data_IF_892998182593
#
_entry.id   IF_892998182593
#
_cell.length_a   1.000
_cell.length_b   1.000
_cell.length_c   1.000
_cell.angle_alpha   90.00
_cell.angle_beta   90.00
_cell.angle_gamma   90.00
#
_symmetry.space_group_name_H-M   'P 1'
#
loop_
_entity.id
_entity.type
_entity.pdbx_description
1 polymer ?
#
# COMPACT_ATOMS: atom_id res chain seq x y z
N UNK A 1 34.52 -5.10 -15.63
CA UNK A 1 34.83 -4.82 -17.36
C UNK A 1 34.80 -3.40 -17.16
N UNK A 2 36.02 -3.30 -17.81
CA UNK A 2 36.59 -1.46 -18.04
C UNK A 2 35.60 -1.01 -18.47
N UNK A 3 34.57 0.48 -18.12
CA UNK A 3 33.38 1.19 -19.17
C UNK A 3 34.21 1.44 -20.62
N UNK A 4 33.06 0.92 -21.62
CA UNK A 4 33.31 1.13 -22.69
C UNK A 4 33.61 2.47 -22.86
N UNK A 5 34.23 3.62 -23.62
CA UNK A 5 34.55 4.96 -24.23
C UNK A 5 33.76 5.75 -24.75
N UNK A 6 32.67 5.26 -24.59
CA UNK A 6 31.20 5.68 -24.68
C UNK A 6 29.93 5.60 -24.06
N UNK A 7 30.17 5.07 -22.61
CA UNK A 7 29.24 4.96 -21.43
C UNK A 7 29.61 6.23 -20.97
N UNK A 8 30.90 6.93 -20.71
CA UNK A 8 30.70 8.32 -20.38
C UNK A 8 30.12 8.93 -20.85
N UNK A 9 29.60 9.42 -21.88
CA UNK A 9 29.27 10.70 -22.72
C UNK A 9 28.18 10.55 -22.54
N UNK A 10 27.03 10.28 -21.89
CA UNK A 10 25.42 9.81 -21.40
C UNK A 10 25.25 11.28 -20.49
N UNK A 11 24.55 12.45 -21.00
CA UNK A 11 24.21 13.15 -19.74
C UNK A 11 23.32 12.43 -19.04
N UNK A 12 23.88 12.50 -17.71
CA UNK A 12 23.05 11.52 -16.51
C UNK A 12 22.25 12.85 -15.62
N UNK A 13 21.23 12.45 -16.03
CA UNK A 13 20.09 13.63 -15.09
C UNK A 13 20.39 13.95 -13.44
N UNK A 14 20.52 15.10 -13.13
CA UNK A 14 20.62 16.14 -11.81
C UNK A 14 20.51 15.08 -10.59
N UNK A 15 19.33 14.51 -10.65
CA UNK A 15 19.36 13.76 -9.65
C UNK A 15 20.23 12.73 -9.52
N UNK A 16 20.66 11.93 -10.62
CA UNK A 16 21.65 11.11 -10.45
C UNK A 16 22.58 11.49 -9.93
N UNK A 17 22.99 12.92 -10.69
CA UNK A 17 24.89 13.42 -10.44
C UNK A 17 24.75 14.07 -8.81
N UNK A 18 23.40 14.45 -7.73
CA UNK A 18 23.53 14.60 -6.66
C UNK A 18 23.16 13.46 -5.57
N UNK A 19 23.23 12.40 -6.05
CA UNK A 19 23.03 11.08 -5.53
C UNK A 19 24.07 11.16 -4.36
N UNK A 20 23.77 10.93 -2.92
CA UNK A 20 24.16 11.41 -1.80
C UNK A 20 25.26 10.13 -1.84
N UNK A 21 26.64 10.68 -1.64
CA UNK A 21 27.62 9.80 -1.80
C UNK A 21 28.26 9.14 0.03
N UNK A 22 27.86 9.86 0.98
CA UNK A 22 27.73 8.63 2.57
C UNK A 22 26.02 9.31 3.01
N UNK A 23 26.35 8.32 4.19
CA UNK A 23 24.85 8.25 4.81
C UNK A 23 24.08 9.59 5.47
N UNK A 24 25.18 10.63 5.96
CA UNK A 24 25.26 11.90 6.58
C UNK A 24 24.78 12.80 5.38
N UNK A 25 24.56 12.38 3.75
CA UNK A 25 24.51 13.35 2.58
C UNK A 25 22.76 13.16 2.70
N UNK A 26 22.40 11.98 2.96
CA UNK A 26 20.93 11.89 3.11
C UNK A 26 20.43 12.69 4.04
N UNK A 27 19.09 13.41 2.99
CA UNK A 27 18.10 14.46 3.83
C UNK A 27 16.66 13.49 4.10
N UNK A 28 16.59 14.33 5.58
CA UNK A 28 14.95 14.08 5.59
C UNK A 28 14.86 12.67 6.47
N UNK A 29 15.89 11.82 6.58
CA UNK A 29 15.86 10.28 7.39
C UNK A 29 16.99 9.88 8.33
N UNK A 30 17.29 11.51 9.01
CA UNK A 30 18.24 11.45 10.77
C UNK A 30 17.62 10.26 11.61
N UNK A 31 16.44 10.32 11.76
CA UNK A 31 15.77 9.19 12.80
C UNK A 31 16.08 7.83 12.18
N UNK A 32 16.54 7.79 10.88
CA UNK A 32 17.19 6.11 10.75
C UNK A 32 18.59 6.35 10.60
N UNK A 33 19.02 6.90 10.13
CA UNK A 33 20.51 7.37 9.68
C UNK A 33 21.72 7.56 10.51
N UNK A 34 21.12 8.49 11.21
CA UNK A 34 21.89 9.40 12.32
C UNK A 34 22.86 8.00 12.84
N UNK A 35 23.91 8.24 13.60
CA UNK A 35 24.84 7.15 14.04
C UNK A 35 24.05 6.46 15.66
N UNK A 36 23.27 7.21 16.21
CA UNK A 36 22.67 6.64 17.09
C UNK A 36 21.02 5.67 16.51
N UNK A 37 20.67 5.87 15.37
CA UNK A 37 19.29 5.86 15.04
C UNK A 37 19.73 4.61 14.54
N UNK A 38 18.60 3.21 13.92
CA UNK A 38 18.77 2.07 14.06
C UNK A 38 19.47 1.48 12.54
N UNK A 39 19.49 2.46 11.57
CA UNK A 39 19.85 1.81 10.53
C UNK A 39 21.86 2.50 10.79
N UNK A 40 22.01 3.65 11.56
CA UNK A 40 23.68 4.02 11.94
C UNK A 40 23.75 3.22 12.52
N UNK A 41 23.45 2.75 13.62
CA UNK A 41 23.94 1.68 14.55
C UNK A 41 24.58 0.04 14.16
N UNK A 42 23.91 -0.10 12.82
CA UNK A 42 23.83 -1.43 12.37
C UNK A 42 25.10 -1.18 11.16
N UNK A 43 25.34 0.31 11.00
CA UNK A 43 26.42 0.79 9.95
C UNK A 43 27.67 0.76 10.64
N UNK A 44 27.41 1.55 12.06
CA UNK A 44 28.82 1.31 12.61
C UNK A 44 29.19 0.18 13.34
N UNK A 45 28.31 -0.68 13.57
CA UNK A 45 28.45 -1.87 14.00
C UNK A 45 29.22 -2.87 12.86
N UNK A 46 28.99 -2.69 11.28
CA UNK A 46 29.35 -3.12 10.47
C UNK A 46 28.51 -4.62 10.24
N UNK A 47 27.31 -4.49 10.85
CA UNK A 47 26.48 -5.82 11.07
C UNK A 47 24.85 -5.83 10.54
N UNK A 48 24.36 -5.50 8.90
CA UNK A 48 23.20 -5.31 8.73
C UNK A 48 22.64 -6.49 8.90
N UNK A 49 21.49 -6.36 8.89
CA UNK A 49 20.14 -7.02 9.30
C UNK A 49 19.11 -6.85 7.71
N UNK A 50 18.85 -8.19 7.53
CA UNK A 50 17.44 -8.01 6.43
C UNK A 50 16.66 -7.04 6.50
N UNK A 51 16.20 -6.25 5.73
CA UNK A 51 15.25 -5.15 5.95
C UNK A 51 14.49 -5.08 4.99
N UNK A 52 13.11 -4.14 5.21
CA UNK A 52 12.23 -3.58 4.21
C UNK A 52 12.14 -1.84 4.29
N UNK A 53 12.72 -1.16 3.05
CA UNK A 53 12.73 0.28 3.72
C UNK A 53 11.07 0.58 2.83
N UNK A 54 10.32 1.19 3.78
CA UNK A 54 8.90 1.71 3.39
C UNK A 54 8.51 3.32 3.54
N UNK A 55 8.32 3.95 2.44
CA UNK A 55 8.16 5.16 2.37
C UNK A 55 8.14 5.63 0.90
N UNK A 56 7.36 6.67 0.75
CA UNK A 56 6.94 7.52 -0.57
C UNK A 56 7.68 7.68 -1.50
N UNK A 57 7.87 7.67 -2.86
CA UNK A 57 8.86 8.06 -3.87
C UNK A 57 9.62 9.23 -3.53
N UNK A 58 11.26 9.05 -4.13
CA UNK A 58 11.96 10.31 -3.97
C UNK A 58 12.71 10.12 -2.78
N UNK A 59 12.00 9.78 -1.37
CA UNK A 59 12.88 9.43 -0.09
C UNK A 59 13.84 8.99 -0.07
N UNK A 60 14.88 7.86 -0.58
CA UNK A 60 15.89 7.73 -0.98
C UNK A 60 16.38 6.30 -0.71
N UNK A 61 15.18 5.44 -0.98
CA UNK A 61 15.16 4.38 -0.63
C UNK A 61 16.40 3.27 -1.45
N UNK A 62 16.52 3.64 -2.49
CA UNK A 62 17.60 2.97 -3.00
C UNK A 62 19.11 3.40 -3.45
N UNK A 63 18.83 4.99 -2.59
CA UNK A 63 20.57 5.38 -2.46
C UNK A 63 20.91 4.89 -1.08
N UNK A 64 19.77 4.90 -0.04
CA UNK A 64 19.83 4.07 1.24
C UNK A 64 21.05 2.63 1.19
N UNK A 65 20.05 2.11 0.05
CA UNK A 65 20.62 0.74 -0.06
C UNK A 65 21.86 0.27 -0.22
N UNK A 66 22.29 1.43 -1.40
CA UNK A 66 23.21 1.36 -2.17
C UNK A 66 24.58 2.04 -1.25
N UNK A 67 24.25 2.73 -0.42
CA UNK A 67 25.72 3.20 1.21
C UNK A 67 25.99 2.31 1.62
N UNK A 68 24.49 1.46 1.93
CA UNK A 68 24.47 0.38 3.48
C UNK A 68 25.75 -0.47 2.91
N UNK A 69 25.60 -1.11 1.76
CA UNK A 69 26.61 -2.10 0.68
C UNK A 69 27.49 -1.54 1.02
N UNK A 70 28.18 -0.01 0.62
CA UNK A 70 29.43 0.40 0.15
C UNK A 70 30.07 0.86 1.93
N UNK A 71 29.45 1.16 2.91
CA UNK A 71 29.39 1.22 4.03
C UNK A 71 29.62 -0.12 4.77
N UNK A 72 29.49 -1.28 4.38
CA UNK A 72 29.86 -2.86 5.31
C UNK A 72 30.66 -3.81 3.69
N UNK A 73 31.60 -3.49 3.40
CA UNK A 73 32.14 -3.95 2.28
C UNK A 73 31.29 -5.25 1.31
N UNK A 74 29.84 -5.08 1.29
CA UNK A 74 28.93 -5.97 0.42
C UNK A 74 28.95 -5.55 -0.56
N UNK A 75 29.01 -6.79 -1.37
CA UNK A 75 28.46 -6.48 -2.87
C UNK A 75 27.12 -6.53 -3.21
N UNK A 76 26.80 -4.47 -3.41
CA UNK A 76 25.31 -4.53 -4.03
C UNK A 76 24.67 -5.16 -5.24
N UNK A 77 23.73 -6.23 -5.42
CA UNK A 77 22.67 -6.75 -6.42
C UNK A 77 21.35 -6.23 -6.38
N UNK A 78 21.50 -5.07 -7.33
CA UNK A 78 19.92 -4.76 -7.35
C UNK A 78 19.36 -5.73 -8.59
N UNK A 79 17.61 -5.99 -8.17
CA UNK A 79 16.87 -6.88 -8.70
C UNK A 79 15.69 -5.61 -9.04
N UNK A 80 14.77 -5.49 -9.86
CA UNK A 80 13.29 -4.59 -9.98
C UNK A 80 12.77 -5.74 -9.76
N UNK A 81 11.61 -6.21 -8.87
CA UNK A 81 10.71 -6.75 -9.05
C UNK A 81 9.30 -6.74 -10.35
N UNK A 82 9.15 -5.51 -10.86
CA UNK A 82 8.60 -5.30 -11.98
C UNK A 82 9.07 -5.89 -13.63
N UNK A 83 10.75 -6.25 -13.64
CA UNK A 83 11.19 -6.40 -14.49
C UNK A 83 11.60 -7.57 -14.46
N UNK A 84 11.72 -8.50 -13.18
CA UNK A 84 12.13 -9.96 -12.79
C UNK A 84 11.33 -11.11 -12.45
N UNK A 85 11.56 -12.25 -12.85
CA UNK A 85 10.74 -13.37 -13.28
C UNK A 85 11.85 -14.39 -11.89
N UNK A 86 10.99 -15.14 -11.98
CA UNK A 86 11.68 -16.36 -11.08
C UNK A 86 13.17 -17.32 -11.36
N UNK A 87 13.42 -16.85 -12.77
CA UNK A 87 14.63 -17.57 -13.27
C UNK A 87 15.72 -16.26 -13.10
N UNK A 88 15.52 -15.25 -12.73
CA UNK A 88 16.31 -13.99 -12.47
C UNK A 88 17.25 -14.21 -11.27
N UNK A 89 15.72 -14.68 -10.26
CA UNK A 89 16.15 -14.53 -8.77
C UNK A 89 17.12 -15.58 -8.39
N UNK A 90 16.82 -16.87 -9.05
CA UNK A 90 17.44 -18.07 -9.26
C UNK A 90 18.96 -17.53 -9.31
N UNK A 91 19.45 -16.48 -10.73
CA UNK A 91 21.06 -16.31 -11.35
C UNK A 91 21.36 -15.62 -10.31
N UNK A 92 20.55 -14.63 -9.20
CA UNK A 92 21.37 -13.76 -8.66
C UNK A 92 21.69 -14.06 -6.93
N UNK A 93 20.88 -15.48 -6.65
CA UNK A 93 20.75 -16.44 -5.76
C UNK A 93 21.96 -17.02 -5.98
N UNK A 94 22.28 -18.24 -7.13
CA UNK A 94 23.48 -18.66 -6.83
C UNK A 94 24.94 -17.80 -7.46
N UNK A 95 24.67 -16.77 -7.81
CA UNK A 95 26.50 -15.39 -7.81
C UNK A 95 26.07 -15.54 -6.29
N UNK A 96 25.29 -15.10 -5.23
CA UNK A 96 25.17 -14.57 -3.76
C UNK A 96 26.05 -16.24 -3.26
N UNK A 97 25.47 -17.08 -3.60
CA UNK A 97 26.63 -18.38 -2.93
C UNK A 97 27.39 -18.43 -3.40
N UNK A 98 28.11 -18.33 -4.75
CA UNK A 98 29.11 -17.90 -4.90
C UNK A 98 30.30 -16.97 -4.41
N UNK A 99 29.73 -15.81 -4.58
CA UNK A 99 30.20 -15.18 -3.64
C UNK A 99 30.73 -15.47 -1.91
N UNK A 100 29.48 -15.92 -1.48
CA UNK A 100 29.80 -16.76 -0.08
C UNK A 100 30.90 -17.55 0.25
N UNK A 101 31.35 -17.94 -0.79
CA UNK A 101 32.28 -19.36 -1.12
C UNK A 101 33.44 -18.88 -1.09
N UNK A 102 33.45 -17.40 -1.91
CA UNK A 102 34.55 -16.40 -1.67
C UNK A 102 34.94 -15.68 -0.51
N UNK A 103 33.90 -15.73 0.84
CA UNK A 103 34.23 -14.98 1.75
C UNK A 103 33.65 -13.37 1.54
N UNK A 104 32.27 -13.61 0.29
CA UNK A 104 32.08 -12.39 -0.06
C UNK A 104 30.78 -12.09 0.28
N UNK A 105 30.05 -11.54 1.15
CA UNK A 105 28.62 -10.88 1.41
C UNK A 105 27.66 -10.50 0.46
N UNK A 106 26.31 -10.21 0.34
CA UNK A 106 25.84 -9.84 -0.68
C UNK A 106 24.57 -9.15 -0.10
N UNK A 107 24.55 -8.21 -0.29
CA UNK A 107 22.90 -7.21 -0.04
C UNK A 107 22.32 -7.26 -1.70
N UNK A 108 21.18 -7.84 -1.52
CA UNK A 108 20.17 -8.04 -2.40
C UNK A 108 19.24 -6.92 -2.38
N UNK A 109 19.47 -5.67 -3.05
CA UNK A 109 18.79 -4.44 -3.05
C UNK A 109 16.97 -5.14 -4.17
N UNK A 110 15.87 -5.30 -3.71
CA UNK A 110 14.86 -5.59 -4.65
C UNK A 110 14.04 -3.85 -4.43
N UNK A 111 13.94 -3.55 -5.98
CA UNK A 111 13.08 -2.33 -5.63
C UNK A 111 11.55 -2.98 -6.26
N UNK A 112 10.69 -1.82 -5.50
CA UNK A 112 9.40 -2.44 -5.55
C UNK A 112 9.00 -3.59 -5.21
N UNK A 113 9.58 -4.25 -4.00
CA UNK A 113 9.31 -5.88 -3.81
C UNK A 113 8.01 -6.32 -3.41
N UNK A 114 6.91 -5.32 -3.33
CA UNK A 114 5.30 -6.08 -3.07
C UNK A 114 4.88 -6.20 -4.40
N UNK A 115 5.78 -6.19 -5.28
CA UNK A 115 5.06 -6.93 -6.91
C UNK A 115 5.73 -8.50 -7.37
N UNK A 116 6.41 -8.53 -6.40
CA UNK A 116 6.73 -10.23 -6.39
C UNK A 116 4.85 -11.05 -5.61
N UNK A 117 4.65 -11.95 -6.77
CA UNK A 117 3.60 -12.81 -6.08
C UNK A 117 4.17 -13.57 -4.51
N UNK A 118 3.36 -14.25 -3.94
CA UNK A 118 3.79 -14.88 -2.86
C UNK A 118 4.66 -15.99 -3.54
N UNK A 119 4.60 -17.13 -4.56
CA UNK A 119 5.86 -17.90 -4.43
C UNK A 119 6.84 -17.40 -4.95
N UNK A 120 7.45 -16.03 -5.58
CA UNK A 120 8.65 -15.13 -5.35
C UNK A 120 9.09 -14.41 -4.48
N UNK A 121 7.99 -14.44 -3.37
CA UNK A 121 8.25 -14.03 -1.81
C UNK A 121 8.79 -15.11 -1.01
N UNK A 122 8.27 -16.32 -0.94
CA UNK A 122 8.88 -17.62 -0.55
C UNK A 122 10.24 -17.79 -1.15
N UNK A 123 10.54 -17.47 -2.06
CA UNK A 123 11.88 -17.93 -2.40
C UNK A 123 12.85 -16.90 -1.81
N UNK A 124 12.88 -16.01 -1.62
CA UNK A 124 13.83 -15.20 -0.61
C UNK A 124 14.16 -16.18 0.92
N UNK A 125 12.82 -16.63 1.03
CA UNK A 125 13.57 -17.20 2.45
C UNK A 125 14.60 -18.34 3.13
N UNK A 126 14.30 -18.86 1.73
CA UNK A 126 16.21 -19.88 2.47
C UNK A 126 17.47 -19.39 2.37
N UNK A 127 17.44 -17.90 1.46
CA UNK A 127 18.86 -17.73 0.96
C UNK A 127 18.81 -16.31 2.25
N UNK A 128 17.56 -15.81 3.06
CA UNK A 128 17.85 -14.90 3.74
C UNK A 128 18.09 -15.66 5.61
N UNK A 129 17.54 -16.94 5.38
CA UNK A 129 17.93 -17.31 6.19
C UNK A 129 19.33 -18.40 7.00
N UNK A 130 19.22 -18.36 5.87
CA UNK A 130 21.37 -19.01 5.91
C UNK A 130 22.09 -17.99 5.38
N UNK A 131 21.28 -16.69 5.64
CA UNK A 131 22.35 -15.40 5.61
C UNK A 131 23.13 -15.50 4.17
N UNK A 132 22.92 -16.07 3.17
CA UNK A 132 23.07 -16.24 1.83
C UNK A 132 23.33 -14.76 1.25
N UNK A 133 22.13 -13.71 1.64
CA UNK A 133 22.11 -12.35 1.04
C UNK A 133 21.34 -11.62 2.00
N UNK A 134 21.94 -10.42 2.23
CA UNK A 134 21.23 -9.10 2.96
C UNK A 134 19.95 -9.52 2.47
N UNK A 135 18.58 -9.60 2.63
CA UNK A 135 18.33 -8.18 1.93
C UNK A 135 17.04 -6.93 2.53
N UNK A 136 17.18 -6.04 1.32
CA UNK A 136 17.07 -4.94 1.59
C UNK A 136 15.89 -4.71 0.46
N UNK A 137 14.39 -4.88 0.47
CA UNK A 137 13.25 -4.66 0.11
C UNK A 137 12.75 -3.19 0.09
N UNK A 138 12.59 -2.29 -1.36
CA UNK A 138 12.00 -1.20 -1.17
C UNK A 138 10.50 -1.23 -1.90
N UNK A 139 9.76 -0.83 -0.92
CA UNK A 139 8.10 -0.51 -1.31
C UNK A 139 7.80 0.77 -0.59
N UNK A 140 7.01 1.51 -1.59
CA UNK A 140 5.84 2.46 -1.71
C UNK A 140 4.28 1.82 -0.85
N UNK A 141 4.01 0.60 -0.92
CA UNK A 141 3.11 0.10 -0.47
C UNK A 141 2.98 -0.41 1.07
N UNK A 142 2.19 -0.33 1.81
CA UNK A 142 2.39 -0.53 3.06
C UNK A 142 2.67 -2.01 3.02
N UNK A 143 3.74 -2.93 3.81
CA UNK A 143 4.11 -4.08 3.98
C UNK A 143 3.56 -5.12 4.55
N UNK A 144 2.86 -4.69 5.69
CA UNK A 144 1.55 -5.26 6.18
C UNK A 144 0.84 -6.20 5.66
N UNK A 145 0.64 -5.56 4.07
CA UNK A 145 -0.56 -5.80 3.48
C UNK A 145 -0.06 -6.95 2.14
N UNK A 146 1.05 -6.16 2.17
CA UNK A 146 1.53 -6.87 0.29
C UNK A 146 3.13 -7.79 0.70
N UNK A 147 3.39 -8.07 1.84
CA UNK A 147 4.53 -8.95 1.88
C UNK A 147 3.95 -10.26 3.00
N UNK A 148 4.60 -11.31 2.55
CA UNK A 148 3.79 -12.41 3.70
C UNK A 148 4.65 -12.12 5.30
N UNK A 149 4.23 -12.88 5.99
CA UNK A 149 4.52 -13.19 7.22
C UNK A 149 5.64 -13.82 7.50
N UNK A 150 6.09 -14.37 7.00
CA UNK A 150 7.50 -15.00 6.95
C UNK A 150 8.34 -14.72 6.43
N UNK A 151 8.33 -13.19 5.34
CA UNK A 151 9.19 -12.45 5.33
C UNK A 151 9.20 -11.39 6.08
N UNK A 152 8.15 -10.95 6.52
CA UNK A 152 8.22 -9.97 7.60
C UNK A 152 8.85 -10.22 9.08
N UNK A 153 9.03 -11.66 9.62
CA UNK A 153 8.96 -12.10 10.41
C UNK A 153 10.99 -12.16 10.59
N UNK A 154 11.58 -11.91 9.21
CA UNK A 154 12.91 -12.22 9.10
C UNK A 154 13.85 -10.74 8.83
N UNK A 155 12.77 -9.93 8.61
CA UNK A 155 12.80 -8.33 8.02
C UNK A 155 12.75 -7.78 8.91
N UNK A 156 13.76 -6.17 9.06
CA UNK A 156 12.72 -5.26 10.05
C UNK A 156 12.44 -4.05 9.07
N UNK A 157 11.48 -3.72 9.84
CA UNK A 157 10.57 -2.66 8.47
C UNK A 157 10.88 -0.84 9.40
N UNK A 158 11.51 -0.77 8.43
CA UNK A 158 12.24 1.09 8.57
C UNK A 158 11.19 1.79 7.98
N UNK A 159 10.29 2.79 8.12
CA UNK A 159 9.81 3.64 7.94
C UNK A 159 10.24 5.20 7.39
N UNK A 160 10.70 4.95 5.72
CA UNK A 160 11.20 6.50 5.53
C UNK A 160 10.32 7.57 5.40
N UNK A 161 10.33 9.09 6.04
CA UNK A 161 9.50 10.34 5.60
C UNK A 161 9.56 10.92 4.87
N UNK A 162 8.17 11.68 4.18
CA UNK A 162 8.27 12.41 2.88
C UNK A 162 9.52 13.54 3.00
N UNK A 163 9.96 14.29 2.03
CA UNK A 163 11.08 15.17 2.47
C UNK A 163 10.32 16.22 3.10
N UNK A 164 10.53 17.12 4.00
CA UNK A 164 9.64 18.43 4.36
C UNK A 164 10.33 19.59 3.43
N UNK A 165 9.67 20.67 3.60
CA UNK A 165 9.91 21.71 3.54
C UNK A 165 11.93 22.68 2.90
N UNK A 166 11.71 22.16 4.46
CA UNK A 166 13.28 22.51 4.70
C UNK A 166 14.44 21.63 4.02
N UNK A 167 13.77 20.43 3.99
CA UNK A 167 14.81 19.03 2.90
C UNK A 167 14.85 19.51 1.91
N UNK A 168 13.84 19.83 1.02
CA UNK A 168 13.69 20.25 0.16
C UNK A 168 14.76 21.45 -0.56
N UNK A 169 14.03 22.55 0.59
CA UNK A 169 15.16 23.48 0.53
C UNK A 169 16.75 23.78 0.22
N UNK A 170 17.23 22.73 0.98
CA UNK A 170 18.14 21.68 1.22
C UNK A 170 18.82 21.47 -0.16
N UNK A 171 18.12 20.31 -0.67
CA UNK A 171 18.16 20.22 -2.22
C UNK A 171 18.15 20.97 -3.19
N UNK A 172 17.66 21.95 -3.11
CA UNK A 172 17.55 22.93 -3.97
C UNK A 172 19.05 23.88 -3.78
N UNK A 173 19.56 23.90 -2.99
CA UNK A 173 20.45 24.67 -2.86
C UNK A 173 21.57 23.94 -3.17
N UNK A 174 21.75 22.87 -2.70
CA UNK A 174 22.92 21.63 -3.07
C UNK A 174 22.93 21.64 -5.03
N UNK A 175 21.76 21.93 -5.37
CA UNK A 175 21.50 21.72 -6.97
C UNK A 175 22.19 23.10 -7.79
N UNK A 176 21.57 24.56 -6.82
CA UNK A 176 22.51 25.75 -7.16
C UNK A 176 23.65 25.78 -7.17
N UNK A 177 24.24 25.31 -6.03
CA UNK A 177 25.91 25.17 -5.79
C UNK A 177 26.55 24.30 -6.68
N UNK A 178 26.09 23.02 -7.08
CA UNK A 178 26.24 21.98 -7.96
C UNK A 178 26.71 22.58 -9.75
N UNK A 179 25.28 23.41 -9.74
CA UNK A 179 25.31 23.83 -11.13
C UNK A 179 25.69 25.53 -11.56
N UNK A 180 26.90 26.10 -10.04
CA UNK A 180 27.42 26.93 -10.48
C UNK A 180 26.60 29.01 -10.49
N UNK A 181 25.31 28.55 -9.83
CA UNK A 181 24.35 29.31 -9.90
C UNK A 181 22.88 29.18 -9.40
N UNK A 182 22.57 30.22 -8.90
CA UNK A 182 21.01 30.61 -8.53
C UNK A 182 19.92 30.00 -9.47
N UNK A 183 19.39 29.35 -9.20
CA UNK A 183 17.71 29.52 -10.55
C UNK A 183 17.04 30.06 -10.57
N UNK A 184 16.43 30.42 -11.72
CA UNK A 184 16.12 31.51 -12.23
C UNK A 184 14.29 31.68 -11.79
N UNK A 185 14.38 31.61 -10.44
CA UNK A 185 12.92 31.66 -9.90
C UNK A 185 12.65 32.56 -9.22
N UNK A 186 11.42 33.49 -8.76
CA UNK A 186 11.17 34.10 -7.86
C UNK A 186 11.05 33.91 -6.62
N UNK A 187 11.00 33.82 -5.15
CA UNK A 187 10.56 33.25 -3.93
C UNK A 187 9.73 32.29 -3.95
N UNK A 188 8.17 33.35 -4.65
CA UNK A 188 7.03 32.83 -4.53
C UNK A 188 7.35 31.38 -5.93
N UNK A 189 7.59 31.52 -6.66
CA UNK A 189 7.85 30.56 -8.14
C UNK A 189 8.88 29.11 -7.13
N UNK A 190 10.26 29.93 -6.22
CA UNK A 190 10.24 28.61 -5.58
C UNK A 190 9.73 27.82 -4.58
N UNK A 191 8.92 28.65 -3.95
CA UNK A 191 8.11 27.72 -2.91
C UNK A 191 7.02 27.01 -3.28
N UNK A 192 6.33 27.73 -4.68
CA UNK A 192 5.54 26.58 -5.73
C UNK A 192 6.32 25.10 -6.48
N UNK A 193 7.43 25.51 -6.71
CA UNK A 193 8.81 24.54 -6.67
C UNK A 193 8.37 23.02 -5.75
N UNK A 194 8.80 24.00 -4.80
CA UNK A 194 8.73 22.48 -3.23
C UNK A 194 7.34 22.29 -2.99
N UNK A 195 6.43 22.78 -3.27
CA UNK A 195 5.41 22.81 -3.34
C UNK A 195 4.69 21.17 -4.61
N UNK A 196 5.01 21.08 -5.19
CA UNK A 196 4.92 20.71 -6.53
C UNK A 196 5.32 19.03 -6.49
N UNK A 197 6.72 19.65 -5.71
CA UNK A 197 7.56 18.55 -5.29
C UNK A 197 7.00 17.69 -4.45
N UNK A 198 5.93 17.62 -3.23
CA UNK A 198 5.42 16.84 -3.12
C UNK A 198 6.20 15.87 -2.11
N UNK A 199 7.58 16.38 -1.34
CA UNK A 199 8.48 15.71 -0.52
C UNK A 199 9.05 14.58 -1.91
N UNK A 200 9.01 14.83 -2.87
CA UNK A 200 10.09 14.13 -3.38
C UNK A 200 11.50 14.28 -4.35
N UNK A 201 12.52 14.23 -3.76
CA UNK A 201 13.39 14.29 -3.92
C UNK A 201 13.73 14.24 -5.44
N UNK A 202 13.41 13.34 -6.22
CA UNK A 202 13.96 13.38 -7.34
C UNK A 202 13.63 13.99 -8.15
N UNK A 203 12.18 14.19 -8.37
CA UNK A 203 11.39 15.01 -8.39
C UNK A 203 11.44 16.49 -8.70
N UNK A 204 11.79 16.84 -7.62
CA UNK A 204 12.42 18.19 -7.40
C UNK A 204 13.62 18.38 -8.32
N UNK A 205 14.66 17.84 -8.29
CA UNK A 205 15.66 17.70 -9.07
C UNK A 205 16.01 17.78 -10.17
N UNK A 206 14.85 17.25 -10.96
CA UNK A 206 14.18 17.02 -12.38
C UNK A 206 13.88 18.23 -12.65
N UNK A 207 12.74 18.74 -12.41
CA UNK A 207 12.48 20.03 -12.21
C UNK A 207 13.47 21.47 -12.00
N UNK A 208 14.47 21.55 -10.96
CA UNK A 208 15.66 22.22 -10.86
C UNK A 208 16.46 22.41 -11.91
N UNK A 209 16.36 21.02 -12.23
CA UNK A 209 17.53 20.79 -14.11
C UNK A 209 16.88 21.60 -15.16
N UNK A 210 16.01 21.32 -15.47
CA UNK A 210 14.85 21.93 -16.62
C UNK A 210 14.88 23.47 -16.07
N UNK A 211 14.58 23.93 -15.07
CA UNK A 211 14.41 25.21 -14.59
C UNK A 211 15.80 26.08 -14.92
N UNK A 212 16.83 24.96 -14.75
CA UNK A 212 18.02 25.78 -15.00
C UNK A 212 18.61 25.98 -16.46
N UNK A 213 17.72 25.43 -17.38
CA UNK A 213 18.37 25.53 -18.49
C UNK A 213 17.52 26.64 -19.48
N UNK A 214 16.62 26.91 -18.59
CA UNK A 214 16.14 28.31 -19.27
C UNK A 214 17.15 29.27 -18.98
N UNK A 215 17.25 30.26 -20.06
CA UNK A 215 17.85 31.19 -20.76
C UNK A 215 16.52 32.37 -19.89
N UNK A 216 16.50 32.89 -19.18
CA UNK A 216 15.39 33.95 -18.93
C UNK A 216 15.87 35.23 -18.35
N UNK A 217 15.25 36.50 -18.69
CA UNK A 217 16.36 37.82 -18.25
C UNK A 217 15.51 38.22 -17.04
N UNK A 218 14.45 37.47 -16.56
CA UNK A 218 13.91 37.64 -15.76
C UNK A 218 13.75 36.51 -14.48
N UNK A 219 13.64 36.53 -12.95
CA UNK A 219 12.83 35.23 -12.52
C UNK A 219 11.65 35.05 -12.65
N UNK A 220 11.80 33.50 -13.05
CA UNK A 220 10.06 33.23 -13.06
C UNK A 220 9.13 33.35 -12.45
N UNK A 221 7.77 33.79 -12.38
CA UNK A 221 6.71 33.86 -11.42
C UNK A 221 6.16 32.26 -11.07
N UNK A 222 5.32 32.44 -10.51
CA UNK A 222 4.56 31.08 -10.05
C UNK A 222 3.88 30.40 -11.47
N UNK A 223 2.95 31.20 -11.97
CA UNK A 223 2.46 30.74 -13.26
C UNK A 223 3.30 30.49 -14.31
N UNK A 224 4.40 31.00 -14.93
CA UNK A 224 5.20 30.55 -15.49
C UNK A 224 6.01 29.39 -15.37
N UNK A 225 6.36 29.57 -14.17
CA UNK A 225 6.41 27.98 -13.30
C UNK A 225 5.66 26.70 -13.89
N UNK A 226 4.03 26.94 -13.36
CA UNK A 226 3.15 26.07 -13.90
C UNK A 226 2.97 25.39 -14.88
N UNK A 227 3.06 26.69 -16.00
CA UNK A 227 2.83 26.84 -17.41
C UNK A 227 4.30 25.48 -17.94
N UNK A 228 5.28 25.69 -17.81
CA UNK A 228 6.73 24.98 -17.51
C UNK A 228 6.14 23.23 -17.77
N UNK A 229 5.89 23.01 -16.35
CA UNK A 229 5.31 22.21 -15.74
C UNK A 229 4.13 21.56 -16.42
N UNK A 230 3.49 22.32 -16.48
CA UNK A 230 1.97 21.14 -17.80
C UNK A 230 2.76 21.74 -19.14
N UNK A 231 3.38 21.77 -19.73
CA UNK A 231 3.89 21.80 -21.06
C UNK A 231 4.17 20.36 -21.54
N UNK A 232 5.47 19.87 -20.53
CA UNK A 232 6.36 18.63 -20.72
C UNK A 232 5.60 18.02 -19.72
N UNK A 233 4.44 17.79 -18.93
CA UNK A 233 4.22 16.86 -18.22
C UNK A 233 3.09 15.63 -18.58
N UNK A 234 3.45 15.43 -20.31
CA UNK A 234 2.61 14.62 -20.88
C UNK A 234 3.17 12.91 -20.58
N UNK A 235 4.67 13.15 -20.25
CA UNK A 235 5.61 11.64 -20.21
C UNK A 235 5.59 11.15 -18.75
N UNK A 236 5.89 11.98 -17.62
CA UNK A 236 6.08 11.53 -16.38
C UNK A 236 5.32 12.22 -15.42
N UNK A 237 4.63 11.26 -14.45
CA UNK A 237 3.59 11.05 -13.35
C UNK A 237 2.92 11.80 -12.83
N UNK A 238 2.01 12.17 -14.22
CA UNK A 238 0.46 13.13 -13.28
C UNK A 238 -0.19 11.71 -13.33
N UNK A 239 0.33 10.35 -12.58
CA UNK A 239 -0.19 9.34 -12.42
C UNK A 239 -0.46 9.12 -10.89
N UNK A 240 0.35 9.48 -10.08
CA UNK A 240 -0.16 8.79 -8.86
C UNK A 240 -1.17 9.90 -8.12
N UNK A 241 -0.87 11.10 -8.13
CA UNK A 241 -1.48 12.22 -7.00
C UNK A 241 -3.03 12.84 -8.14
N UNK A 242 -2.65 12.96 -9.40
CA UNK A 242 -3.99 13.22 -10.29
C UNK A 242 -5.19 12.30 -10.11
N UNK A 243 -4.51 10.94 -10.22
CA UNK A 243 -5.61 9.64 -10.05
C UNK A 243 -6.06 9.37 -8.34
N UNK A 244 -5.26 9.65 -7.61
CA UNK A 244 -5.68 9.62 -6.30
C UNK A 244 -6.69 11.02 -5.96
N UNK A 245 -6.34 11.84 -6.66
CA UNK A 245 -8.04 13.00 -6.52
C UNK A 245 -8.72 12.79 -7.52
N UNK A 246 -8.78 12.25 -8.36
CA UNK A 246 -9.93 12.04 -9.34
C UNK A 246 -10.76 10.58 -8.71
N UNK A 247 -9.94 9.70 -8.41
CA UNK A 247 -10.55 8.23 -7.57
C UNK A 247 -11.39 8.77 -6.43
N UNK A 248 -10.61 9.75 -5.33
CA UNK A 248 -11.22 9.90 -4.25
C UNK A 248 -12.61 10.62 -4.14
N UNK A 249 -12.23 11.88 -5.79
CA UNK A 249 -13.97 12.44 -6.46
C UNK A 249 -14.81 11.52 -6.75
N UNK A 250 -14.79 10.61 -7.55
CA UNK A 250 -15.35 9.53 -8.02
C UNK A 250 -16.38 9.07 -6.57
N UNK A 251 -15.81 8.24 -5.79
CA UNK A 251 -15.48 7.72 -4.29
C UNK A 251 -16.95 8.88 -3.64
N UNK A 252 -16.49 10.15 -3.47
CA UNK A 252 -17.28 11.13 -2.65
C UNK A 252 -18.46 11.94 -3.42
N UNK A 253 -18.81 11.54 -4.52
CA UNK A 253 -19.74 11.52 -5.57
C UNK A 253 -20.50 10.41 -5.34
N UNK A 254 -20.11 8.82 -5.20
CA UNK A 254 -21.07 7.87 -5.17
C UNK A 254 -21.57 7.98 -3.94
N UNK A 255 -20.67 8.11 -2.65
CA UNK A 255 -21.22 8.07 -1.54
C UNK A 255 -22.13 9.86 -1.15
N UNK A 256 -22.50 10.60 -1.46
CA UNK A 256 -23.03 12.06 -1.66
C UNK A 256 -24.36 11.34 -2.61
N UNK A 257 -24.11 10.03 -3.54
CA UNK A 257 -25.05 10.02 -4.16
C UNK A 257 -25.98 11.11 -5.63
N UNK A 258 -24.55 11.32 -6.02
CA UNK A 258 -24.34 12.96 -7.08
C UNK A 258 -24.21 11.69 -7.78
N UNK A 259 -25.53 11.34 -8.86
CA UNK A 259 -25.12 10.57 -10.32
C UNK A 259 -24.15 11.24 -11.16
N UNK A 260 -24.22 12.21 -11.65
CA UNK A 260 -23.74 13.19 -12.79
C UNK A 260 -22.38 13.58 -12.01
N UNK A 261 -22.03 13.94 -10.99
CA UNK A 261 -20.92 14.53 -10.69
C UNK A 261 -19.74 13.06 -11.18
N UNK A 262 -20.50 11.62 -10.32
CA UNK A 262 -19.84 10.36 -10.51
C UNK A 262 -19.30 9.89 -12.13
N UNK A 263 -20.46 10.36 -13.08
CA UNK A 263 -20.21 10.07 -14.27
C UNK A 263 -19.07 11.35 -14.96
N UNK A 264 -19.37 12.58 -14.46
CA UNK A 264 -18.72 13.60 -14.60
C UNK A 264 -16.82 13.16 -14.78
N UNK A 265 -16.42 12.75 -13.10
CA UNK A 265 -15.72 11.95 -12.56
C UNK A 265 -14.72 10.55 -13.31
N UNK A 266 -15.30 9.73 -13.50
CA UNK A 266 -15.64 8.84 -14.36
C UNK A 266 -15.21 8.70 -16.04
N UNK A 267 -15.23 9.57 -16.53
CA UNK A 267 -15.78 9.94 -17.67
C UNK A 267 -13.69 11.04 -17.89
N UNK A 268 -13.48 11.61 -17.14
CA UNK A 268 -12.22 12.49 -16.79
C UNK A 268 -11.49 11.34 -16.66
N UNK A 269 -11.52 10.38 -15.90
CA UNK A 269 -10.72 9.25 -15.56
C UNK A 269 -10.13 8.71 -16.56
N UNK A 270 -11.11 8.01 -17.64
CA UNK A 270 -10.82 7.58 -18.54
C UNK A 270 -10.33 8.27 -20.05
N UNK A 271 -10.84 9.71 -19.78
CA UNK A 271 -10.17 10.49 -21.20
C UNK A 271 -8.47 10.97 -20.50
N UNK A 272 -8.28 10.98 -19.19
CA UNK A 272 -7.03 10.73 -18.82
C UNK A 272 -5.66 9.73 -18.92
N UNK A 273 -6.65 8.51 -19.93
CA UNK A 273 -5.99 7.47 -19.73
C UNK A 273 -5.74 6.38 -18.66
N UNK A 274 -6.70 6.41 -17.31
CA UNK A 274 -6.68 5.90 -16.43
C UNK A 274 -6.60 4.13 -16.49
N UNK A 275 -6.43 3.33 -15.92
CA UNK A 275 -6.54 2.38 -16.30
C UNK A 275 -7.86 1.92 -15.87
N UNK A 276 -8.92 1.27 -16.37
CA UNK A 276 -10.42 0.92 -16.56
C UNK A 276 -10.73 -0.19 -15.61
N UNK A 277 -9.63 -0.99 -15.16
CA UNK A 277 -9.48 -2.41 -14.82
C UNK A 277 -9.30 -1.60 -12.86
N UNK A 278 -8.39 -0.67 -12.57
CA UNK A 278 -8.19 0.10 -11.69
C UNK A 278 -9.43 0.58 -11.20
N UNK A 279 -10.32 1.52 -11.92
CA UNK A 279 -11.16 2.06 -11.89
C UNK A 279 -12.16 0.85 -11.44
N UNK A 280 -12.72 0.11 -11.71
CA UNK A 280 -13.58 -1.21 -11.37
C UNK A 280 -13.58 -1.40 -9.94
N UNK A 281 -11.73 -2.13 -10.20
CA UNK A 281 -11.74 -2.37 -8.51
C UNK A 281 -12.13 -1.60 -7.72
N UNK A 282 -11.88 -0.09 -7.87
CA UNK A 282 -12.50 0.92 -6.58
C UNK A 282 -13.62 0.66 -6.60
N UNK A 283 -14.71 0.88 -8.06
CA UNK A 283 -16.19 0.93 -7.85
C UNK A 283 -16.24 -0.32 -6.68
N UNK A 284 -15.54 -1.66 -7.09
CA UNK A 284 -16.03 -2.62 -6.03
C UNK A 284 -15.94 -2.66 -5.04
N UNK A 285 -14.77 -1.76 -4.26
CA UNK A 285 -14.95 -1.69 -3.21
C UNK A 285 -15.75 -0.40 -2.35
N UNK A 286 -16.28 0.01 -3.30
CA UNK A 286 -16.90 1.26 -3.06
C UNK A 286 -18.64 0.33 -2.47
N UNK A 287 -18.71 -0.63 -3.27
CA UNK A 287 -20.48 -1.18 -3.50
C UNK A 287 -19.78 -1.88 -2.13
N UNK A 288 -18.91 -3.03 -1.32
CA UNK A 288 -18.66 -3.58 -0.30
C UNK A 288 -18.74 -2.12 0.95
N UNK A 289 -18.30 -0.88 1.07
CA UNK A 289 -17.42 -0.53 1.60
C UNK A 289 -18.61 0.23 2.25
N UNK A 290 -19.38 1.27 0.88
CA UNK A 290 -20.34 2.36 1.24
C UNK A 290 -21.52 2.43 1.35
N UNK A 291 -21.91 1.37 0.18
CA UNK A 291 -23.35 0.80 0.22
C UNK A 291 -23.39 -0.96 0.77
N UNK A 292 -23.18 -1.62 0.83
CA UNK A 292 -22.73 -3.30 2.22
C UNK A 292 -23.91 -3.55 1.46
N UNK A 293 -24.25 -4.13 2.48
CA UNK A 293 -25.91 -4.59 2.83
C UNK A 293 -26.91 -3.18 3.42
N UNK A 294 -27.24 -2.24 2.81
CA UNK A 294 -28.06 -1.78 2.21
C UNK A 294 -28.96 -2.21 0.66
N UNK A 295 -27.99 -2.32 0.02
CA UNK A 295 -27.78 -2.74 -1.31
C UNK A 295 -27.18 -3.82 -1.44
N UNK A 296 -27.29 -5.65 -1.22
CA UNK A 296 -26.52 -6.66 -1.48
C UNK A 296 -26.00 -6.84 -3.29
N UNK A 297 -27.00 -5.88 -3.93
CA UNK A 297 -26.85 -6.14 -5.62
C UNK A 297 -25.66 -4.74 -5.98
N UNK A 298 -25.27 -4.11 -4.98
CA UNK A 298 -24.30 -3.49 -5.54
C UNK A 298 -23.11 -4.00 -5.85
N UNK A 299 -22.26 -5.04 -5.09
CA UNK A 299 -20.90 -5.71 -5.16
C UNK A 299 -21.37 -6.57 -6.56
N UNK A 300 -22.61 -7.16 -6.95
CA UNK A 300 -22.71 -8.24 -8.01
C UNK A 300 -22.64 -7.23 -9.46
N UNK A 301 -23.40 -5.89 -8.91
CA UNK A 301 -22.81 -5.26 -10.68
C UNK A 301 -21.99 -4.75 -10.53
N UNK A 302 -20.68 -4.50 -9.62
CA UNK A 302 -19.90 -4.13 -9.74
C UNK A 302 -18.79 -4.93 -10.57
N UNK A 303 -18.87 -6.17 -10.19
CA UNK A 303 -18.75 -7.52 -10.29
C UNK A 303 -18.79 -8.17 -11.66
N UNK A 304 -20.38 -7.73 -12.33
CA UNK A 304 -20.32 -7.96 -13.64
C UNK A 304 -20.08 -6.76 -14.30
N UNK A 305 -19.67 -5.89 -14.07
CA UNK A 305 -19.44 -4.61 -14.60
C UNK A 305 -17.60 -4.73 -15.05
N UNK A 306 -17.03 -5.16 -14.08
CA UNK A 306 -15.73 -6.03 -14.39
C UNK A 306 -15.57 -7.10 -15.29
N UNK A 307 -16.23 -7.78 -15.07
CA UNK A 307 -16.00 -9.28 -16.24
C UNK A 307 -16.40 -8.94 -17.44
N UNK A 308 -17.75 -7.77 -17.57
CA UNK A 308 -18.08 -7.13 -19.00
C UNK A 308 -16.63 -6.30 -19.34
N UNK A 309 -16.15 -5.57 -18.80
CA UNK A 309 -14.75 -4.73 -19.60
C UNK A 309 -13.74 -5.63 -20.12
N UNK A 310 -13.52 -6.57 -18.82
CA UNK A 310 -12.50 -8.30 -19.23
C UNK A 310 -12.53 -8.37 -20.72
N UNK A 311 -14.05 -9.03 -21.20
CA UNK A 311 -14.39 -9.29 -22.33
C UNK A 311 -14.63 -8.26 -23.58
N UNK A 312 -14.94 -7.23 -23.35
CA UNK A 312 -15.06 -6.50 -24.29
C UNK A 312 -13.92 -5.23 -24.70
N UNK A 313 -13.45 -4.60 -23.41
CA UNK A 313 -12.33 -3.41 -23.68
C UNK A 313 -12.40 -2.61 -24.04
N UNK A 314 -11.50 -1.60 -24.39
CA UNK A 314 -12.33 -0.10 -24.87
C UNK A 314 -12.52 0.22 -25.60
N UNK A 315 -13.12 0.72 -26.42
CA UNK A 315 -14.36 1.45 -25.61
C UNK A 315 -15.79 0.98 -25.23
N UNK A 316 -15.44 0.02 -25.86
CA UNK A 316 -17.20 -0.77 -25.43
C UNK A 316 -17.54 -1.04 -24.02
N UNK A 317 -16.40 -2.05 -23.57
CA UNK A 317 -17.05 -2.20 -22.09
C UNK A 317 -16.61 -0.73 -21.01
N UNK A 318 -16.64 -0.08 -21.57
CA UNK A 318 -16.65 1.52 -20.64
C UNK A 318 -17.55 1.80 -20.00
N UNK A 319 -18.71 1.87 -21.07
CA UNK A 319 -20.39 1.58 -20.76
C UNK A 319 -21.09 1.01 -19.49
N UNK A 320 -20.22 -0.68 -19.56
CA UNK A 320 -20.73 -1.18 -18.40
C UNK A 320 -19.96 -0.67 -17.27
N UNK A 321 -18.76 -0.28 -17.08
CA UNK A 321 -18.35 0.56 -15.86
C UNK A 321 -19.48 2.15 -15.40
N UNK A 322 -19.87 3.06 -16.72
CA UNK A 322 -20.72 3.72 -16.71
C UNK A 322 -22.10 3.61 -16.09
N UNK A 323 -22.64 2.25 -16.55
CA UNK A 323 -24.00 1.74 -15.63
C UNK A 323 -23.71 1.70 -14.30
N UNK A 324 -22.57 0.89 -14.50
CA UNK A 324 -22.54 0.60 -12.27
C UNK A 324 -22.27 1.96 -11.78
N UNK A 325 -21.65 2.70 -12.06
CA UNK A 325 -21.17 3.83 -11.57
C UNK A 325 -22.36 5.04 -11.24
N UNK A 326 -23.08 4.89 -12.24
CA UNK A 326 -24.72 5.10 -11.97
C UNK A 326 -25.72 4.55 -11.13
N UNK A 327 -25.50 2.90 -11.47
CA UNK A 327 -26.37 2.17 -10.41
C UNK A 327 -25.88 2.38 -8.65
N UNK A 328 -24.62 2.54 -8.51
CA UNK A 328 -23.89 2.71 -7.01
C UNK A 328 -23.73 4.43 -6.87
N UNK A 329 -23.87 4.90 -7.47
CA UNK A 329 -23.99 6.24 -7.13
C UNK A 329 -25.79 6.42 -6.51
N UNK A 330 -27.13 5.87 -7.13
CA UNK A 330 -28.37 5.68 -7.01
C UNK A 330 -28.92 4.80 -5.84
N UNK A 331 -27.89 3.77 -5.36
CA UNK A 331 -28.27 2.79 -4.64
C UNK A 331 -28.52 3.28 -3.35
N UNK A 332 -28.86 2.77 -2.08
CA UNK A 332 -28.96 3.06 -0.79
C UNK A 332 -27.11 3.16 0.04
N UNK A 333 -26.91 4.17 0.65
CA UNK A 333 -25.86 3.85 1.58
C UNK A 333 -25.74 3.08 3.03
N UNK A 334 -25.00 2.08 3.01
CA UNK A 334 -24.11 2.16 4.48
C UNK A 334 -22.90 1.60 4.49
N UNK A 335 -22.40 1.75 5.63
CA UNK A 335 -21.12 1.28 6.05
C UNK A 335 -21.05 0.56 7.43
N UNK A 336 -22.05 0.02 7.92
CA UNK A 336 -22.94 -0.30 9.12
C UNK A 336 -21.53 -1.92 8.86
N UNK A 337 -21.53 -2.89 7.89
CA UNK A 337 -20.27 -3.66 7.74
C UNK A 337 -18.68 -3.38 7.89
N UNK A 338 -18.89 -2.46 7.49
CA UNK A 338 -17.15 -1.92 7.71
C UNK A 338 -16.83 -1.86 9.25
N UNK A 339 -18.24 -0.88 9.48
CA UNK A 339 -17.68 -0.57 11.18
C UNK A 339 -17.66 -1.69 11.85
N UNK A 340 -18.50 -2.29 11.76
CA UNK A 340 -18.93 -3.85 12.52
C UNK A 340 -17.59 -4.94 12.24
N UNK A 341 -17.15 -4.95 10.85
CA UNK A 341 -15.84 -5.55 10.84
C UNK A 341 -14.61 -4.86 11.67
N UNK A 342 -14.59 -3.73 11.73
CA UNK A 342 -13.71 -2.86 12.41
C UNK A 342 -13.72 -2.59 13.67
N UNK A 343 -14.81 -3.26 14.91
CA UNK A 343 -15.33 -3.47 15.83
C UNK A 343 -14.46 -4.55 16.62
N UNK A 344 -15.15 -5.97 15.51
CA UNK A 344 -14.65 -7.22 15.62
C UNK A 344 -13.28 -7.34 15.84
N UNK A 345 -12.92 -6.72 14.48
CA UNK A 345 -11.42 -6.83 14.37
C UNK A 345 -10.22 -6.43 15.70
N UNK A 346 -10.78 -5.25 16.56
CA UNK A 346 -10.29 -4.76 17.02
C UNK A 346 -10.49 -5.29 18.32
N UNK A 347 -11.05 -6.12 18.81
CA UNK A 347 -11.31 -6.60 19.72
C UNK A 347 -10.53 -7.72 19.94
N UNK A 348 -10.51 -8.37 18.67
CA UNK A 348 -10.13 -9.77 18.42
C UNK A 348 -8.81 -9.72 18.54
N UNK A 349 -7.95 -8.57 18.23
CA UNK A 349 -6.77 -8.04 18.46
C UNK A 349 -6.20 -7.80 20.01
N UNK A 350 -7.24 -7.25 20.65
CA UNK A 350 -7.11 -7.03 22.40
C UNK A 350 -7.39 -8.34 23.04
N UNK A 351 -7.98 -9.52 22.79
CA UNK A 351 -7.93 -10.72 23.28
C UNK A 351 -7.04 -11.71 23.01
N UNK A 352 -6.44 -11.50 21.90
CA UNK A 352 -5.04 -12.37 21.72
C UNK A 352 -5.83 -13.58 21.24
N UNK A 353 -5.32 -14.67 21.45
CA UNK A 353 -5.50 -16.48 21.07
C UNK A 353 -6.13 -16.84 22.44
N UNK A 354 -7.59 -16.31 22.73
CA UNK A 354 -8.62 -16.95 23.41
C UNK A 354 -8.91 -18.32 22.51
N UNK A 355 -9.53 -19.33 23.31
CA UNK A 355 -10.08 -20.31 22.51
C UNK A 355 -11.60 -20.53 22.50
N UNK A 356 -11.86 -21.01 21.14
CA UNK A 356 -13.52 -20.69 21.81
C UNK A 356 -13.82 -21.71 22.64
N UNK A 357 -15.64 -21.63 23.28
CA UNK A 357 -15.93 -22.24 24.49
C UNK A 357 -15.85 -23.64 24.19
N UNK A 358 -15.81 -24.16 24.78
CA UNK A 358 -15.86 -26.07 24.83
C UNK A 358 -16.87 -26.76 24.59
N UNK A 359 -17.96 -25.78 24.31
CA UNK A 359 -19.20 -26.11 23.40
C UNK A 359 -19.28 -26.44 22.33
N UNK A 360 -18.50 -25.28 21.50
CA UNK A 360 -18.60 -25.11 19.66
C UNK A 360 -17.08 -25.64 19.52
N UNK A 361 -16.41 -26.83 20.03
CA UNK A 361 -15.43 -27.16 19.61
C UNK A 361 -15.44 -28.86 18.84
N UNK A 362 -15.22 -29.08 17.90
CA UNK A 362 -15.38 -30.68 17.40
C UNK A 362 -14.90 -31.09 18.10
N UNK A 363 -15.20 -32.59 18.30
CA UNK A 363 -14.81 -33.68 18.87
C UNK A 363 -14.49 -34.97 18.31
N UNK A 364 -13.42 -35.09 17.22
CA UNK A 364 -13.55 -35.86 15.96
C UNK A 364 -12.72 -37.47 16.78
N UNK A 365 -11.70 -36.85 17.57
CA UNK A 365 -11.23 -38.24 18.33
C UNK A 365 -11.74 -38.66 19.91
N UNK A 366 -11.62 -39.73 20.05
CA UNK A 366 -11.96 -40.30 21.72
C UNK A 366 -11.56 -39.27 22.70
N UNK A 367 -10.35 -38.81 22.46
CA UNK A 367 -9.36 -38.19 23.31
C UNK A 367 -10.02 -36.54 23.76
N UNK A 368 -10.03 -35.96 22.77
CA UNK A 368 -11.13 -34.72 22.49
C UNK A 368 -12.68 -34.44 23.08
N UNK A 369 -13.26 -35.49 23.14
CA UNK A 369 -14.51 -36.18 23.88
C UNK A 369 -14.14 -36.08 25.27
N UNK A 370 -13.47 -37.15 25.78
CA UNK A 370 -12.92 -37.35 27.24
C UNK A 370 -12.28 -36.00 27.92
N UNK A 371 -11.60 -34.92 27.18
CA UNK A 371 -11.28 -33.60 27.27
C UNK A 371 -13.07 -32.38 27.48
N UNK A 372 -14.20 -33.37 27.06
CA UNK A 372 -15.21 -32.43 27.10
C UNK A 372 -15.42 -31.17 25.67
N UNK A 373 -14.59 -31.36 24.80
CA UNK A 373 -14.83 -31.35 23.42
C UNK A 373 -16.68 -31.38 22.95
N UNK A 374 -17.32 -30.52 22.65
CA UNK A 374 -18.63 -30.30 21.97
C UNK A 374 -19.86 -30.60 23.34
N UNK A 375 -19.01 -30.50 24.40
CA UNK A 375 -20.24 -30.83 25.68
C UNK A 375 -20.82 -29.56 25.96
N UNK A 376 -22.15 -29.90 25.92
CA UNK A 376 -23.27 -29.12 26.21
C UNK A 376 -23.62 -28.10 24.67
N UNK A 377 -23.01 -28.54 23.17
CA UNK A 377 -23.07 -28.17 21.98
C UNK A 377 -24.99 -28.82 21.90
N UNK A 378 -25.81 -27.70 21.55
CA UNK A 378 -26.87 -27.69 21.15
C UNK A 378 -27.13 -27.70 19.45
N UNK A 379 -27.72 -28.55 18.81
CA UNK A 379 -27.85 -28.39 17.18
C UNK A 379 -28.77 -27.18 16.99
N UNK A 380 -28.49 -25.78 16.51
CA UNK A 380 -29.50 -25.04 16.14
C UNK A 380 -30.84 -25.47 15.55
N UNK A 381 -30.74 -26.88 14.34
CA UNK A 381 -31.83 -27.08 13.64
C UNK A 381 -32.57 -28.14 14.44
N UNK A 382 -32.16 -28.77 15.20
CA UNK A 382 -33.02 -29.67 16.21
C UNK A 382 -34.01 -29.32 17.40
N UNK A 383 -33.35 -27.87 17.48
CA UNK A 383 -34.91 -26.81 18.19
C UNK A 383 -35.71 -26.61 17.42
N UNK A 384 -37.02 -26.83 18.24
CA UNK A 384 -38.48 -25.91 17.71
C UNK A 384 -38.44 -24.73 17.21
N UNK A 385 -37.81 -23.61 17.54
CA UNK A 385 -37.55 -22.48 16.51
C UNK A 385 -35.87 -22.36 16.14
N UNK A 386 -35.24 -23.78 15.62
CA UNK A 386 -34.08 -23.32 14.68
C UNK A 386 -33.30 -22.59 15.47
N UNK A 387 -33.31 -21.83 16.53
CA UNK A 387 -32.32 -21.39 17.49
C UNK A 387 -32.33 -21.80 19.17
N UNK A 388 -30.71 -22.28 19.56
CA UNK A 388 -30.53 -22.48 20.66
C UNK A 388 -29.95 -21.44 21.76
N UNK A 389 -30.26 -20.20 21.32
CA UNK A 389 -30.11 -19.44 21.94
C UNK A 389 -28.30 -19.48 23.07
N UNK A 390 -27.69 -20.49 22.54
CA UNK A 390 -26.29 -20.03 22.91
C UNK A 390 -25.17 -19.34 22.64
N UNK A 391 -24.66 -18.88 23.86
CA UNK A 391 -23.59 -17.72 23.54
C UNK A 391 -22.44 -18.36 22.82
N UNK A 392 -21.63 -17.92 21.99
CA UNK A 392 -20.66 -18.17 20.58
C UNK A 392 -19.36 -17.69 21.27
N UNK A 393 -19.24 -16.75 21.73
CA UNK A 393 -17.74 -15.75 21.97
C UNK A 393 -17.25 -16.12 22.99
N UNK A 394 -15.68 -16.40 22.80
CA UNK A 394 -14.70 -16.49 24.00
C UNK A 394 -15.40 -16.55 25.37
N UNK A 395 -15.26 -17.47 26.51
CA UNK A 395 -15.06 -17.37 27.63
C UNK A 395 -14.09 -16.14 28.32
N UNK A 396 -14.92 -14.93 28.86
CA UNK A 396 -14.22 -14.02 29.52
C UNK A 396 -14.69 -12.67 28.59
N UNK A 397 -15.40 -12.94 27.07
CA UNK A 397 -15.63 -11.77 26.02
C UNK A 397 -17.11 -11.51 26.24
N UNK A 398 -17.73 -10.74 27.18
CA UNK A 398 -19.30 -10.11 27.63
C UNK A 398 -19.43 -10.11 25.77
N UNK A 399 -20.67 -10.75 25.39
CA UNK A 399 -21.07 -10.84 24.12
C UNK A 399 -21.75 -8.97 23.76
N UNK A 400 -21.42 -8.83 22.19
CA UNK A 400 -21.10 -7.96 21.80
C UNK A 400 -22.01 -7.47 20.76
N UNK A 401 -22.90 -6.56 20.35
CA UNK A 401 -23.48 -6.09 19.36
C UNK A 401 -22.44 -5.44 18.07
N UNK A 402 -21.40 -5.73 17.02
CA UNK A 402 -20.63 -5.37 16.42
C UNK A 402 -21.84 -4.56 15.16
N UNK A 403 -22.50 -5.20 14.74
CA UNK A 403 -23.66 -5.32 13.41
C UNK A 403 -24.35 -4.52 13.82
N UNK A 404 -24.90 -2.82 13.36
CA UNK A 404 -25.88 -2.44 13.65
C UNK A 404 -26.40 -2.08 12.27
N UNK A 405 -27.57 -2.63 11.75
CA UNK A 405 -28.28 -2.45 10.60
C UNK A 405 -28.73 -0.66 10.24
N UNK A 406 -28.24 0.03 9.20
CA UNK A 406 -29.14 0.96 8.90
C UNK A 406 -30.74 0.75 8.91
N UNK A 407 -31.21 1.96 8.77
CA UNK A 407 -32.96 2.17 8.60
C UNK A 407 -32.91 2.08 6.87
N UNK A 408 -32.02 1.89 6.01
CA UNK A 408 -31.79 2.05 4.48
C UNK A 408 -31.61 0.98 3.63
N UNK A 409 -32.79 0.46 2.71
CA UNK A 409 -32.49 -0.59 1.81
C UNK A 409 -33.24 -1.79 2.51
N UNK A 410 -32.12 -2.48 2.19
CA UNK A 410 -32.31 -3.97 2.37
C UNK A 410 -31.78 -4.28 4.32
N UNK A 411 -31.34 -3.22 4.77
CA UNK A 411 -30.59 -3.21 5.95
C UNK A 411 -31.88 -3.39 6.81
N UNK A 412 -33.26 -3.08 6.68
CA UNK A 412 -33.99 -2.84 7.32
C UNK A 412 -34.70 -4.10 7.46
N UNK A 413 -34.91 -5.14 6.70
CA UNK A 413 -35.05 -6.39 7.04
C UNK A 413 -34.40 -7.36 7.47
N UNK A 414 -33.04 -7.28 7.36
CA UNK A 414 -31.75 -7.28 8.06
C UNK A 414 -31.94 -7.13 9.87
N UNK A 415 -32.38 -5.96 10.14
CA UNK A 415 -32.56 -5.09 11.64
C UNK A 415 -33.72 -6.24 12.15
N UNK A 416 -35.07 -6.47 11.38
CA UNK A 416 -36.29 -7.08 11.76
C UNK A 416 -35.29 -8.23 12.01
N UNK A 417 -34.78 -9.53 11.38
CA UNK A 417 -34.18 -10.79 11.80
C UNK A 417 -33.15 -10.35 12.53
N UNK A 418 -32.44 -9.27 12.96
CA UNK A 418 -31.86 -9.43 14.21
C UNK A 418 -32.46 -9.44 15.82
N UNK A 419 -33.59 -8.43 15.78
CA UNK A 419 -34.57 -8.06 16.41
C UNK A 419 -34.94 -9.38 16.93
N UNK A 420 -35.59 -10.20 16.04
CA UNK A 420 -36.45 -11.42 16.16
C UNK A 420 -35.57 -12.18 16.90
N UNK A 421 -33.89 -12.55 16.26
CA UNK A 421 -33.08 -13.59 17.19
C UNK A 421 -32.56 -12.75 18.32
N UNK A 422 -32.74 -11.74 18.97
CA UNK A 422 -32.27 -11.20 20.07
C UNK A 422 -33.41 -11.07 21.00
N UNK A 423 -34.66 -11.49 20.79
CA UNK A 423 -36.12 -11.79 21.38
C UNK A 423 -35.63 -13.70 21.95
N UNK A 424 -35.88 -13.72 20.95
CA UNK A 424 -35.42 -15.81 21.40
C UNK A 424 -34.56 -15.56 22.22
N UNK A 425 -33.16 -15.12 22.15
CA UNK A 425 -32.03 -15.02 23.17
C UNK A 425 -32.56 -15.06 24.43
N UNK A 426 -33.13 -13.94 24.64
CA UNK A 426 -33.51 -13.38 25.84
C UNK A 426 -34.92 -14.33 26.32
N UNK A 427 -35.43 -14.84 25.63
CA UNK A 427 -36.61 -15.85 26.04
C UNK A 427 -35.74 -17.22 26.43
N UNK A 428 -35.00 -17.56 25.78
CA UNK A 428 -33.86 -18.54 26.03
C UNK A 428 -32.92 -18.55 27.50
N UNK A 429 -32.64 -17.16 27.52
CA UNK A 429 -31.74 -17.04 28.83
C UNK A 429 -32.51 -16.65 29.70
N UNK A 430 -33.73 -16.95 29.69
CA UNK A 430 -34.71 -16.06 30.98
C UNK A 430 -35.61 -17.79 31.81
N UNK A 431 -35.12 -18.60 30.11
CA UNK A 431 -36.14 -19.69 30.92
C UNK A 431 -34.81 -20.72 31.59
N UNK A 432 -33.06 -20.68 31.32
CA UNK A 432 -32.40 -20.91 32.27
C UNK A 432 -32.16 -20.67 33.83
N UNK A 433 -32.58 -19.66 33.65
CA UNK A 433 -32.19 -18.97 35.51
C UNK A 433 -33.42 -19.53 35.91
#
# INVERSE_FOLDING_TARGET
MAPTLFENDAPHPLADRLRPRSLEDVVGQDHLLAPEAPIGRMVANRRLSSMILWGPPGCGKTTIARLLAQGTDLVFEPLSAVFSGVADLRKVFDAARKRREMGQGTLLFVDEIHRFNRAQQDAFLPVVEDGTVILVGATTENPSFELIGALLSRAQVFVLRRLDDNDLEFLLRRAEDYLGGRLPLGDDARTALRAMAEGDGRFLLNLAEEVAQLQTENPLGPDELAQLVQRRAPLYDKAQEGHYNLISALHKSLRGSDTDAALYWLARMLAGGEDPVYIVRRLTRAAVEDIGLADPQAVVQALAAWDTYERLGSPEGELAIAQCVIYLAAAPKSNAAYQAFGEGRDIARATGSLMPPMHILNAPTRLMRKLGYGKGYVYDHATEEGFSGQNYFPDGVARRNFYRPGERGFEREIGKRLEYWNRLRQRAAAASQ
#
